data_IF_264247056926
#
_entry.id   IF_264247056926
#
_cell.length_a   1.000
_cell.length_b   1.000
_cell.length_c   1.000
_cell.angle_alpha   90.00
_cell.angle_beta   90.00
_cell.angle_gamma   90.00
#
_symmetry.space_group_name_H-M   'P 1'
#
loop_
_entity.id
_entity.type
_entity.pdbx_description
1 polymer ?
#
# COMPACT_ATOMS: atom_id res chain seq x y z
N UNK A 1 25.32 6.17 21.87
CA UNK A 1 23.98 5.36 21.39
C UNK A 1 24.50 6.11 19.84
N UNK A 2 24.10 5.46 18.41
CA UNK A 2 24.33 5.93 17.47
C UNK A 2 23.17 6.98 17.21
N UNK A 3 23.34 8.49 16.98
CA UNK A 3 22.14 9.19 16.49
C UNK A 3 22.11 8.88 15.41
N UNK A 4 20.54 9.23 15.00
CA UNK A 4 19.94 8.43 14.13
C UNK A 4 19.45 9.91 13.55
N UNK A 5 20.26 9.98 12.05
CA UNK A 5 19.95 11.53 11.29
C UNK A 5 18.71 11.78 10.80
N UNK A 6 18.27 10.35 10.12
CA UNK A 6 16.77 10.40 9.43
C UNK A 6 15.94 9.35 9.58
N UNK A 7 14.60 8.88 9.13
CA UNK A 7 13.67 7.90 8.96
C UNK A 7 13.03 7.59 7.90
N UNK A 8 13.25 7.13 6.66
CA UNK A 8 12.75 7.53 5.14
C UNK A 8 11.21 6.04 5.03
N UNK A 9 10.90 6.13 4.89
CA UNK A 9 9.60 5.21 3.90
C UNK A 9 9.52 5.10 2.45
N UNK A 10 10.15 3.73 2.11
CA UNK A 10 9.88 3.94 0.64
C UNK A 10 8.64 2.83 0.34
N UNK A 11 8.11 3.71 -0.51
CA UNK A 11 6.56 2.50 -1.40
C UNK A 11 5.65 1.85 -0.13
N UNK A 12 5.72 2.97 1.23
CA UNK A 12 4.89 2.85 2.01
C UNK A 12 3.70 2.62 1.99
N UNK A 13 2.69 1.49 2.50
CA UNK A 13 1.08 1.19 1.75
C UNK A 13 0.71 1.20 3.11
N UNK A 14 -0.37 1.60 3.64
CA UNK A 14 -1.18 1.67 4.98
C UNK A 14 -2.90 1.43 4.61
N UNK A 15 -3.79 0.73 5.11
CA UNK A 15 -4.89 0.82 4.73
C UNK A 15 -5.96 0.96 6.42
N UNK A 16 -6.98 1.55 5.88
CA UNK A 16 -7.74 2.21 6.74
C UNK A 16 -9.32 2.33 6.92
N UNK A 17 -10.21 2.16 7.79
CA UNK A 17 -11.32 2.58 7.14
C UNK A 17 -11.82 4.08 7.94
N UNK A 18 -13.14 4.50 7.39
CA UNK A 18 -12.75 5.92 7.63
C UNK A 18 -12.92 6.14 9.21
N UNK A 19 -13.78 5.32 10.12
CA UNK A 19 -13.49 5.55 11.37
C UNK A 19 -12.36 5.60 11.98
N UNK A 20 -11.41 4.58 11.60
CA UNK A 20 -9.89 4.70 12.19
C UNK A 20 -9.10 5.58 11.45
N UNK A 21 -9.67 6.51 10.23
CA UNK A 21 -9.20 7.86 9.65
C UNK A 21 -9.60 8.94 10.59
N UNK A 22 -10.33 9.42 10.75
CA UNK A 22 -11.05 9.53 12.03
C UNK A 22 -10.20 9.78 13.09
N UNK A 23 -10.41 8.85 13.84
CA UNK A 23 -9.44 8.32 15.08
C UNK A 23 -7.90 9.07 14.68
N UNK A 24 -7.22 8.82 13.69
CA UNK A 24 -5.82 8.86 13.49
C UNK A 24 -5.86 10.14 13.68
N UNK A 25 -6.76 11.47 12.50
CA UNK A 25 -6.59 13.00 12.87
C UNK A 25 -6.84 13.04 14.47
N UNK A 26 -7.51 12.65 14.41
CA UNK A 26 -7.80 13.10 16.26
C UNK A 26 -6.54 12.80 17.11
N UNK A 27 -5.84 11.88 16.87
CA UNK A 27 -4.75 11.61 17.48
C UNK A 27 -3.22 12.33 17.03
N UNK A 28 -3.56 12.66 16.05
CA UNK A 28 -2.17 13.48 15.15
C UNK A 28 -2.08 14.88 16.06
N UNK A 29 -3.67 15.48 15.85
CA UNK A 29 -3.58 16.86 16.69
C UNK A 29 -2.59 17.21 18.22
N UNK A 30 -1.54 17.05 18.09
CA UNK A 30 -0.70 17.26 19.41
C UNK A 30 0.01 18.66 19.54
N UNK A 31 0.70 18.99 20.49
CA UNK A 31 1.26 20.14 20.61
C UNK A 31 2.37 20.28 19.54
N UNK A 32 2.88 19.80 18.55
CA UNK A 32 3.81 19.46 18.12
C UNK A 32 3.25 19.28 16.73
N UNK A 33 2.26 18.57 15.95
CA UNK A 33 2.07 18.11 15.08
C UNK A 33 0.60 18.89 14.79
N UNK A 34 0.72 19.93 13.41
CA UNK A 34 -0.51 20.18 13.51
C UNK A 34 -1.26 19.51 11.64
N UNK A 35 -2.21 19.68 11.45
CA UNK A 35 -2.69 18.66 9.98
C UNK A 35 -4.00 19.70 9.18
N UNK A 36 -3.51 19.09 7.70
CA UNK A 36 -4.35 19.89 6.58
C UNK A 36 -5.24 18.93 5.60
N UNK A 37 -6.24 18.99 5.69
CA UNK A 37 -6.89 17.61 4.69
C UNK A 37 -7.14 18.60 3.41
N UNK A 38 -6.92 18.03 2.57
CA UNK A 38 -7.20 18.66 1.20
C UNK A 38 -8.26 17.64 0.12
N UNK A 39 -9.08 18.10 -0.32
CA UNK A 39 -9.89 16.96 -1.07
C UNK A 39 -9.49 17.04 -2.13
N UNK A 40 -9.06 16.25 -3.07
CA UNK A 40 -8.99 17.14 -5.32
C UNK A 40 -9.40 16.28 -5.61
N UNK A 41 -11.08 16.12 -5.06
CA UNK A 41 -11.90 15.22 -6.38
C UNK A 41 -11.96 14.15 -6.60
N UNK A 42 -13.22 13.22 -6.44
CA UNK A 42 -12.64 11.77 -6.76
C UNK A 42 -12.98 10.74 -5.90
N UNK A 43 -13.23 11.61 -5.13
CA UNK A 43 -12.45 10.43 -3.33
C UNK A 43 -11.15 10.29 -2.78
N UNK A 44 -10.61 11.18 -3.34
CA UNK A 44 -8.31 11.54 -3.16
C UNK A 44 -8.74 12.23 -2.25
N UNK A 45 -8.06 11.97 -0.90
CA UNK A 45 -7.86 13.18 0.11
C UNK A 45 -6.56 13.22 0.10
N UNK A 46 -5.95 14.31 0.91
CA UNK A 46 -4.12 14.26 0.96
C UNK A 46 -4.29 14.93 2.37
N UNK A 47 -3.60 14.17 3.13
CA UNK A 47 -3.30 14.43 4.69
C UNK A 47 -2.05 15.25 4.91
N UNK A 48 -1.40 16.42 4.85
CA UNK A 48 -0.55 17.18 5.38
C UNK A 48 -0.34 16.79 7.16
N UNK A 49 1.18 16.49 7.53
CA UNK A 49 1.32 16.79 8.75
C UNK A 49 2.94 17.76 8.85
N UNK A 50 2.27 18.66 9.32
CA UNK A 50 3.27 19.49 9.54
C UNK A 50 3.72 20.04 11.07
N UNK A 51 4.90 19.88 10.98
CA UNK A 51 5.64 20.39 12.73
C UNK A 51 5.83 21.84 12.59
N UNK A 52 5.82 22.22 13.94
CA UNK A 52 6.08 24.03 14.35
C UNK A 52 7.51 24.17 13.71
N UNK A 53 8.80 23.10 12.98
CA UNK A 53 9.72 23.37 12.83
C UNK A 53 9.63 23.56 11.23
N UNK A 54 8.74 23.33 10.65
CA UNK A 54 8.67 23.50 9.61
C UNK A 54 8.88 22.18 8.44
N UNK A 55 9.12 21.06 9.10
CA UNK A 55 8.79 19.73 8.51
C UNK A 55 7.52 19.33 8.14
N UNK A 56 7.16 18.68 6.95
CA UNK A 56 5.97 18.65 6.48
C UNK A 56 5.97 17.04 5.81
N UNK A 57 4.42 16.34 5.77
CA UNK A 57 4.90 14.79 5.41
C UNK A 57 3.29 14.78 4.52
N UNK A 58 3.47 14.64 3.80
CA UNK A 58 1.91 14.42 2.31
C UNK A 58 1.79 12.69 2.82
N UNK A 59 0.59 13.15 2.53
CA UNK A 59 0.02 11.33 3.17
C UNK A 59 -1.34 11.32 1.91
N UNK A 60 -1.21 10.89 0.95
CA UNK A 60 -2.39 10.42 -0.23
C UNK A 60 -3.38 9.65 -0.39
N UNK A 61 -3.80 9.28 0.34
CA UNK A 61 -5.52 8.64 0.20
C UNK A 61 -6.29 8.90 -0.86
N UNK A 62 -6.52 6.76 -1.68
CA UNK A 62 -7.19 7.17 -2.33
C UNK A 62 -8.46 6.24 -1.70
N UNK A 63 -9.88 6.76 -1.64
CA UNK A 63 -10.87 5.72 -1.49
C UNK A 63 -10.98 4.66 -2.20
N UNK A 64 -11.09 3.61 -1.42
CA UNK A 64 -11.28 2.46 -2.40
C UNK A 64 -12.34 1.39 -1.98
N UNK A 65 -13.93 1.65 -2.16
CA UNK A 65 -15.32 1.05 -1.45
C UNK A 65 -15.46 2.22 0.11
N UNK A 66 -15.38 1.11 0.61
CA UNK A 66 -15.72 1.58 2.37
C UNK A 66 -14.08 1.72 3.38
N UNK A 67 -13.08 1.56 2.15
CA UNK A 67 -11.32 1.41 2.94
C UNK A 67 -10.68 2.49 1.94
N UNK A 68 -10.17 3.29 2.63
CA UNK A 68 -9.05 4.35 2.32
C UNK A 68 -7.36 3.84 2.21
N UNK A 69 -6.86 3.68 1.19
CA UNK A 69 -5.76 2.95 1.02
C UNK A 69 -4.58 4.51 0.70
N UNK A 70 -3.68 4.50 1.72
CA UNK A 70 -2.65 5.52 2.02
C UNK A 70 -1.82 4.80 1.00
N UNK A 71 -0.53 5.97 0.71
CA UNK A 71 0.53 5.55 0.11
C UNK A 71 1.16 6.74 0.40
N UNK A 72 2.83 6.58 0.51
CA UNK A 72 3.59 7.79 1.21
C UNK A 72 5.24 6.97 0.70
N UNK A 73 6.11 8.14 0.28
CA UNK A 73 7.00 8.27 0.76
C UNK A 73 7.74 8.71 0.58
N UNK A 74 8.54 9.32 2.05
CA UNK A 74 8.92 10.12 2.43
C UNK A 74 10.22 10.13 3.38
N UNK A 75 10.73 11.39 3.62
CA UNK A 75 12.05 10.97 4.61
C UNK A 75 12.06 12.20 5.77
N UNK A 76 11.91 11.72 6.98
CA UNK A 76 11.92 12.56 8.28
C UNK A 76 12.62 12.39 8.81
N UNK A 77 13.26 13.52 9.58
CA UNK A 77 14.26 13.94 10.45
C UNK A 77 13.66 14.59 11.92
N UNK A 78 12.70 15.42 11.78
CA UNK A 78 11.46 15.62 13.01
C UNK A 78 11.39 14.14 13.98
N UNK A 79 12.10 14.27 15.07
CA UNK A 79 11.23 13.11 16.02
C UNK A 79 9.96 12.95 16.44
N UNK A 80 9.40 13.86 16.36
CA UNK A 80 7.96 14.00 16.75
C UNK A 80 6.93 13.48 15.10
N UNK A 81 7.29 13.58 14.47
CA UNK A 81 6.66 13.70 13.14
C UNK A 81 7.01 12.07 13.06
N UNK A 82 8.41 11.55 12.68
CA UNK A 82 8.69 9.89 12.90
C UNK A 82 7.80 9.69 13.78
N UNK A 83 7.34 10.12 15.20
CA UNK A 83 6.86 9.16 15.75
C UNK A 83 5.35 9.39 15.53
N UNK A 84 4.77 9.98 14.79
CA UNK A 84 3.53 9.84 14.69
C UNK A 84 3.36 9.06 13.48
N UNK A 85 3.91 9.26 12.32
CA UNK A 85 4.44 8.06 11.21
C UNK A 85 4.35 6.68 11.54
N UNK A 86 5.60 6.68 12.27
CA UNK A 86 5.56 5.45 12.90
C UNK A 86 4.47 4.64 13.63
N UNK A 87 3.38 5.89 14.47
CA UNK A 87 2.52 5.01 15.13
C UNK A 87 1.22 4.89 14.14
N UNK A 88 1.33 5.53 12.96
CA UNK A 88 0.08 5.09 12.44
C UNK A 88 0.33 4.02 11.49
N UNK A 89 2.09 3.80 11.07
CA UNK A 89 2.65 2.44 10.05
C UNK A 89 2.45 1.62 10.98
N UNK A 90 2.45 1.56 11.70
CA UNK A 90 2.18 -0.15 12.88
C UNK A 90 1.14 -0.46 13.44
N UNK A 91 0.22 0.70 13.88
CA UNK A 91 -1.39 0.44 14.21
C UNK A 91 -2.13 -0.18 13.10
N UNK A 92 -1.75 0.67 11.68
CA UNK A 92 -2.98 0.15 10.46
C UNK A 92 -2.29 -0.67 9.72
N UNK A 93 -1.16 -1.56 10.04
CA UNK A 93 -0.75 -2.92 9.40
C UNK A 93 0.28 -2.19 8.30
N UNK A 94 0.90 -1.44 8.09
CA UNK A 94 1.89 -0.54 7.19
C UNK A 94 2.46 -2.49 6.67
N UNK A 95 2.73 -2.08 4.81
CA UNK A 95 3.42 -2.54 4.35
C UNK A 95 4.50 -1.55 3.77
N UNK A 96 6.18 -2.54 3.49
CA UNK A 96 6.79 -1.02 2.52
C UNK A 96 8.03 -0.92 3.60
N UNK A 97 9.05 -0.61 2.84
CA UNK A 97 10.54 -0.04 3.80
C UNK A 97 11.02 0.83 4.15
N UNK A 98 11.54 0.49 5.60
CA UNK A 98 11.69 1.70 6.45
C UNK A 98 13.44 1.24 6.26
N UNK A 99 13.85 2.77 6.06
CA UNK A 99 15.62 2.57 6.21
C UNK A 99 15.22 3.85 7.69
N UNK A 100 16.20 3.49 8.29
CA UNK A 100 17.02 4.20 9.71
C UNK A 100 18.11 4.69 9.27
N UNK A 101 18.24 5.58 9.43
CA UNK A 101 19.31 6.45 8.80
C UNK A 101 20.13 6.66 9.59
N UNK A 102 21.51 6.48 9.63
CA UNK A 102 22.58 7.07 10.93
C UNK A 102 24.10 7.01 10.16
N UNK A 103 24.84 7.48 10.95
CA UNK A 103 26.29 7.92 10.43
C UNK A 103 26.58 6.35 10.13
N UNK A 104 27.25 6.23 8.44
CA UNK A 104 28.29 5.21 8.42
C UNK A 104 27.07 4.16 7.75
N UNK A 105 25.85 4.02 8.08
CA UNK A 105 25.29 3.18 7.91
C UNK A 105 23.92 3.59 8.06
N UNK A 106 23.02 2.38 7.54
CA UNK A 106 21.14 2.27 7.07
C UNK A 106 21.04 0.89 7.44
N UNK A 107 19.81 0.78 8.32
CA UNK A 107 19.49 -0.27 8.77
C UNK A 107 18.23 -0.12 8.38
N UNK A 108 17.69 -1.34 7.41
CA UNK A 108 16.77 -1.63 6.49
C UNK A 108 15.64 -2.09 6.85
N UNK A 109 14.22 -1.91 7.32
CA UNK A 109 13.22 -3.06 7.70
C UNK A 109 12.46 -3.08 6.04
N UNK A 110 12.05 -4.36 6.45
CA UNK A 110 11.05 -4.94 5.43
C UNK A 110 9.74 -5.10 6.20
N UNK A 111 8.80 -4.52 6.06
CA UNK A 111 7.24 -4.59 6.41
C UNK A 111 6.45 -5.27 5.64
N UNK A 112 5.58 -6.14 5.79
CA UNK A 112 4.24 -6.99 5.52
C UNK A 112 3.35 -6.91 6.87
N UNK A 113 2.01 -6.33 6.44
CA UNK A 113 1.14 -6.20 7.55
C UNK A 113 1.32 -5.68 8.57
N UNK A 114 2.37 -4.86 8.92
CA UNK A 114 2.60 -4.15 10.38
C UNK A 114 3.43 -5.22 11.01
N UNK A 115 4.65 -6.04 10.26
CA UNK A 115 5.22 -7.35 11.02
C UNK A 115 6.55 -6.81 9.99
N UNK A 116 7.81 -7.01 10.95
CA UNK A 116 8.62 -6.81 10.08
C UNK A 116 9.06 -8.34 9.64
N UNK A 117 9.23 -8.54 7.94
CA UNK A 117 9.61 -9.83 7.47
C UNK A 117 11.44 -10.02 7.20
N UNK A 118 12.11 -8.79 7.08
CA UNK A 118 13.74 -8.76 6.96
C UNK A 118 14.28 -7.71 7.79
N UNK A 119 15.20 -7.80 8.33
CA UNK A 119 15.95 -6.58 8.77
C UNK A 119 17.50 -6.49 7.81
N UNK A 120 18.21 -5.81 7.18
CA UNK A 120 19.35 -5.42 7.14
C UNK A 120 20.27 -4.44 7.41
N UNK A 121 21.19 -4.75 7.94
CA UNK A 121 22.25 -3.88 7.91
C UNK A 121 23.12 -3.29 6.24
N UNK A 122 23.09 -2.14 5.84
CA UNK A 122 23.69 -1.68 4.83
C UNK A 122 24.65 -0.50 4.73
N UNK A 123 26.14 -0.75 4.63
CA UNK A 123 27.39 0.07 4.77
C UNK A 123 27.89 0.28 3.32
N UNK A 124 28.80 1.44 3.20
CA UNK A 124 29.48 1.71 1.73
C UNK A 124 30.04 0.62 1.63
N UNK A 125 30.34 -0.36 2.38
CA UNK A 125 31.47 -2.03 2.37
C UNK A 125 30.37 -3.22 2.25
N UNK A 126 29.31 -2.99 2.20
CA UNK A 126 28.00 -4.33 2.12
C UNK A 126 27.24 -4.36 2.59
N UNK A 127 26.70 -4.75 2.60
CA UNK A 127 24.96 -5.30 3.44
C UNK A 127 25.51 -6.59 3.85
N UNK A 128 24.52 -6.48 5.16
CA UNK A 128 24.49 -7.62 6.21
C UNK A 128 23.69 -7.83 6.68
N UNK A 129 22.66 -9.26 6.41
CA UNK A 129 21.34 -9.77 6.88
C UNK A 129 21.25 -9.87 7.92
N UNK A 130 20.32 -9.48 9.29
CA UNK A 130 20.12 -8.75 10.42
C UNK A 130 19.41 -9.86 10.89
N UNK A 131 18.36 -9.95 10.52
CA UNK A 131 17.03 -10.49 10.55
C UNK A 131 16.15 -11.11 9.15
N UNK A 132 15.64 -12.24 9.39
CA UNK A 132 14.73 -12.51 8.64
C UNK A 132 13.57 -13.54 9.06
N UNK A 133 12.20 -12.68 8.77
CA UNK A 133 11.08 -14.20 9.51
C UNK A 133 11.29 -14.98 8.69
N UNK A 134 11.33 -16.01 8.95
CA UNK A 134 10.97 -17.46 8.47
C UNK A 134 9.18 -17.97 8.94
N UNK A 135 8.28 -18.03 7.28
CA UNK A 135 6.71 -18.27 7.74
C UNK A 135 7.02 -19.13 8.46
N UNK A 136 5.75 -18.84 9.29
CA UNK A 136 5.20 -20.32 10.15
C UNK A 136 4.45 -21.50 9.09
N UNK A 137 3.97 -22.20 9.15
CA UNK A 137 2.96 -23.74 9.27
C UNK A 137 1.75 -22.99 8.49
N UNK A 138 1.38 -22.45 9.96
CA UNK A 138 -0.02 -21.70 9.32
C UNK A 138 -0.25 -20.67 8.65
N UNK A 139 0.94 -19.56 7.81
CA UNK A 139 1.45 -19.20 6.82
C UNK A 139 1.63 -19.86 5.36
N UNK A 140 2.17 -20.88 5.70
CA UNK A 140 2.65 -21.50 4.15
C UNK A 140 1.27 -22.27 3.97
N UNK A 141 0.19 -22.71 5.05
CA UNK A 141 -1.31 -23.17 4.59
C UNK A 141 -1.87 -22.51 4.11
N UNK A 142 -1.68 -21.03 4.70
CA UNK A 142 -2.89 -19.63 4.14
C UNK A 142 -2.48 -19.83 2.60
N UNK A 143 -1.13 -19.62 2.15
CA UNK A 143 -0.38 -19.19 0.84
C UNK A 143 -1.07 -20.78 0.17
N UNK A 144 -1.17 -21.84 0.63
CA UNK A 144 -1.28 -22.93 0.14
C UNK A 144 -2.79 -23.30 -0.45
N UNK A 145 -3.05 -22.41 0.68
CA UNK A 145 -5.04 -21.98 0.78
C UNK A 145 -5.55 -21.48 0.06
N UNK A 146 -4.95 -20.18 -0.55
CA UNK A 146 -5.18 -19.58 -1.32
C UNK A 146 -5.56 -19.66 -2.62
N UNK A 147 -6.97 -19.92 -3.25
CA UNK A 147 -7.47 -20.18 -4.29
C UNK A 147 -8.21 -18.52 -5.28
N UNK A 148 -7.63 -17.63 -4.69
CA UNK A 148 -7.32 -16.27 -5.27
C UNK A 148 -7.10 -15.94 -6.95
N UNK A 149 -5.97 -17.09 -7.60
CA UNK A 149 -6.15 -17.54 -8.95
C UNK A 149 -7.18 -17.78 -9.50
N UNK A 150 -7.72 -18.52 -8.96
CA UNK A 150 -9.10 -19.53 -9.14
C UNK A 150 -10.37 -18.81 -9.67
N UNK A 151 -10.50 -18.17 -8.06
CA UNK A 151 -11.82 -17.00 -8.32
C UNK A 151 -11.43 -16.38 -9.00
N UNK A 152 -10.04 -15.89 -9.33
CA UNK A 152 -10.10 -14.60 -10.63
C UNK A 152 -10.48 -15.16 -11.79
N UNK A 153 -9.99 -16.36 -12.16
CA UNK A 153 -10.56 -17.27 -13.62
C UNK A 153 -11.99 -17.65 -13.40
N UNK A 154 -12.59 -17.84 -12.53
CA UNK A 154 -14.04 -18.04 -12.65
C UNK A 154 -14.92 -16.64 -12.67
N UNK A 155 -14.56 -15.41 -12.34
CA UNK A 155 -15.00 -14.23 -12.08
C UNK A 155 -14.39 -13.73 -14.09
N UNK A 156 -13.34 -14.29 -14.15
CA UNK A 156 -12.85 -13.59 -15.68
C UNK A 156 -14.02 -14.88 -16.78
N UNK A 157 -14.23 -16.03 -16.37
CA UNK A 157 -15.23 -17.22 -17.32
C UNK A 157 -16.41 -16.08 -17.05
N UNK A 158 -17.24 -16.28 -16.07
CA UNK A 158 -18.50 -15.45 -15.93
C UNK A 158 -18.61 -14.22 -16.55
N UNK A 159 -17.87 -13.22 -16.81
CA UNK A 159 -17.53 -12.03 -17.82
C UNK A 159 -17.13 -12.16 -19.44
N UNK A 160 -16.64 -12.91 -19.83
CA UNK A 160 -16.65 -13.67 -20.90
C UNK A 160 -18.00 -14.46 -21.30
N UNK A 161 -18.68 -15.04 -20.85
CA UNK A 161 -20.13 -15.70 -20.74
C UNK A 161 -21.33 -14.49 -21.17
N UNK A 162 -21.56 -13.66 -20.07
CA UNK A 162 -22.04 -12.22 -20.27
C UNK A 162 -21.85 -11.67 -21.16
N UNK A 163 -20.05 -10.75 -21.59
CA UNK A 163 -19.91 -10.46 -22.97
C UNK A 163 -20.53 -10.98 -24.46
N UNK A 164 -20.80 -12.64 -24.36
CA UNK A 164 -21.01 -13.49 -25.17
C UNK A 164 -22.29 -13.22 -25.69
N UNK A 165 -23.20 -13.09 -24.20
CA UNK A 165 -24.56 -12.75 -24.25
C UNK A 165 -24.85 -11.82 -24.65
N UNK A 166 -24.56 -10.41 -24.69
CA UNK A 166 -24.23 -8.92 -24.72
C UNK A 166 -24.23 -9.55 -26.47
N UNK A 167 -23.70 -9.95 -27.09
CA UNK A 167 -22.84 -10.06 -28.70
C UNK A 167 -24.10 -10.22 -29.29
N UNK A 168 -24.28 -11.55 -28.89
CA UNK A 168 -25.67 -12.42 -29.47
C UNK A 168 -27.17 -11.51 -29.45
N UNK A 169 -27.17 -10.07 -28.41
CA UNK A 169 -28.37 -9.04 -28.28
C UNK A 169 -28.34 -8.32 -29.56
N UNK A 170 -26.80 -7.23 -29.88
CA UNK A 170 -26.40 -6.35 -30.97
C UNK A 170 -26.68 -6.99 -31.84
N UNK A 171 -27.37 -5.45 -32.82
CA UNK A 171 -27.23 -5.26 -34.18
C UNK A 171 -26.63 -4.61 -34.91
N UNK A 172 -25.75 -3.32 -33.80
CA UNK A 172 -24.66 -2.11 -34.39
C UNK A 172 -23.86 -2.69 -34.58
N UNK A 173 -22.92 -1.93 -35.35
CA UNK A 173 -21.67 -3.30 -35.75
C UNK A 173 -20.38 -2.51 -34.89
N UNK A 174 -20.74 -1.48 -34.48
CA UNK A 174 -19.89 -0.47 -33.41
C UNK A 174 -20.06 -1.34 -32.05
N UNK A 175 -21.00 -1.48 -31.41
CA UNK A 175 -21.21 -1.98 -29.91
C UNK A 175 -20.85 -3.67 -30.43
N UNK A 176 -20.82 -4.00 -31.36
CA UNK A 176 -20.23 -5.61 -31.65
C UNK A 176 -18.59 -5.43 -31.77
N UNK A 177 -18.16 -4.43 -32.41
CA UNK A 177 -16.41 -4.26 -32.01
C UNK A 177 -16.15 -3.89 -30.92
N UNK A 178 -16.92 -2.95 -29.94
CA UNK A 178 -16.41 -2.84 -28.89
C UNK A 178 -16.79 -3.77 -27.46
N UNK A 179 -17.71 -4.86 -28.08
CA UNK A 179 -17.71 -6.06 -26.89
C UNK A 179 -16.67 -7.08 -27.49
N UNK A 180 -15.84 -7.14 -29.11
CA UNK A 180 -14.70 -7.74 -29.51
C UNK A 180 -13.69 -7.70 -28.92
N UNK A 181 -13.52 -6.27 -28.68
CA UNK A 181 -12.37 -6.03 -27.94
C UNK A 181 -12.33 -6.17 -26.40
N UNK A 182 -13.58 -5.96 -26.08
CA UNK A 182 -13.68 -6.54 -24.51
C UNK A 182 -12.93 -7.70 -24.14
N UNK A 183 -13.95 -8.83 -25.36
CA UNK A 183 -13.76 -10.56 -25.12
C UNK A 183 -12.05 -10.33 -25.17
N UNK A 184 -11.24 -9.94 -26.30
CA UNK A 184 -10.55 -10.00 -26.83
C UNK A 184 -9.13 -9.95 -25.53
N UNK A 185 -9.27 -8.72 -24.96
CA UNK A 185 -8.75 -8.28 -23.53
C UNK A 185 -8.89 -9.42 -21.75
N UNK A 186 -10.50 -9.85 -21.62
CA UNK A 186 -10.25 -10.55 -20.90
C UNK A 186 -10.14 -11.97 -20.97
N UNK A 187 -9.98 -12.56 -22.50
CA UNK A 187 -9.51 -13.70 -23.05
C UNK A 187 -8.05 -13.98 -22.73
N UNK A 188 -7.71 -12.89 -23.20
CA UNK A 188 -5.97 -12.82 -23.10
C UNK A 188 -5.51 -12.73 -21.54
N UNK A 189 -6.01 -12.33 -20.78
CA UNK A 189 -5.96 -12.19 -19.21
C UNK A 189 -6.22 -13.13 -18.91
N UNK A 190 -7.41 -14.49 -19.09
CA UNK A 190 -7.36 -15.60 -18.67
C UNK A 190 -6.31 -16.65 -18.61
N UNK A 191 -5.94 -16.59 -20.29
CA UNK A 191 -4.99 -16.95 -20.91
C UNK A 191 -3.78 -16.74 -20.06
N UNK A 192 -3.14 -15.66 -19.89
CA UNK A 192 -2.34 -15.45 -18.26
C UNK A 192 -2.27 -16.14 -16.96
N UNK A 193 -3.55 -16.45 -16.65
CA UNK A 193 -3.88 -17.16 -15.79
C UNK A 193 -3.48 -18.95 -15.39
N UNK A 194 -4.07 -19.33 -16.67
CA UNK A 194 -4.28 -20.69 -16.85
C UNK A 194 -2.72 -21.24 -17.48
N UNK A 195 -1.80 -20.34 -18.01
CA UNK A 195 -0.70 -21.16 -18.21
C UNK A 195 0.39 -21.86 -17.08
#
# INVERSE_FOLDING_TARGET
MAQRLATEYVKATLQMTEFQMKQFLLTADTCFISHRVKILGGGEQEIVLEEAGGEEVHLSFQQRGSIYVCTLSCRIVNPHLNNAIRKLFVTYKGTGTVNRIYQGLTMVYVYENGSVRRISEVTPLGSKLVYQHRHSLAEMLRLYKSDTVEQEIESLRVNIDRLLDQRNRVCGNEEIQEIDRNLAEVTRKLFELEA
#
